data_IF_591099171558
#
_entry.id   IF_591099171558
#
_cell.length_a   1.000
_cell.length_b   1.000
_cell.length_c   1.000
_cell.angle_alpha   90.00
_cell.angle_beta   90.00
_cell.angle_gamma   90.00
#
_symmetry.space_group_name_H-M   'P 1'
#
loop_
_entity.id
_entity.type
_entity.pdbx_description
1 polymer ?
#
# COMPACT_ATOMS: atom_id res chain seq x y z
N UNK A 1 17.53 -16.10 -16.83
CA UNK A 1 16.37 -15.75 -16.03
C UNK A 1 16.24 -15.81 -14.89
N UNK A 2 16.02 -14.57 -13.81
CA UNK A 2 16.25 -14.32 -12.74
C UNK A 2 15.58 -14.97 -11.87
N UNK A 3 16.13 -16.52 -10.50
CA UNK A 3 14.95 -16.70 -9.73
C UNK A 3 14.20 -16.09 -8.86
N UNK A 4 13.27 -15.95 -8.97
CA UNK A 4 12.02 -15.39 -8.11
C UNK A 4 12.50 -15.08 -6.86
N UNK A 5 12.63 -14.07 -6.44
CA UNK A 5 12.85 -13.38 -4.83
C UNK A 5 11.79 -12.89 -3.81
N UNK A 6 12.30 -14.22 -3.14
CA UNK A 6 11.05 -13.78 -1.57
C UNK A 6 11.02 -12.40 -1.40
N UNK A 7 9.53 -12.05 -0.53
CA UNK A 7 9.23 -11.14 -0.29
C UNK A 7 9.88 -10.79 0.69
N UNK A 8 10.01 -12.07 1.73
CA UNK A 8 10.89 -12.01 2.90
C UNK A 8 12.15 -11.60 2.56
N UNK A 9 12.71 -12.38 1.60
CA UNK A 9 13.88 -11.78 1.35
C UNK A 9 14.56 -10.54 0.89
N UNK A 10 13.80 -9.75 0.61
CA UNK A 10 13.94 -8.30 0.47
C UNK A 10 14.03 -7.57 1.75
N UNK A 11 14.93 -6.83 2.44
CA UNK A 11 15.38 -6.22 3.43
C UNK A 11 13.73 -5.07 3.29
N UNK A 12 13.64 -4.85 4.45
CA UNK A 12 12.71 -4.04 4.64
C UNK A 12 13.21 -2.02 4.39
N UNK A 13 14.35 -1.77 4.22
CA UNK A 13 15.03 -0.48 4.11
C UNK A 13 15.07 -0.19 2.11
N UNK A 14 14.52 -1.61 1.45
CA UNK A 14 14.72 -1.81 0.44
C UNK A 14 13.68 -1.77 -0.62
N UNK A 15 12.52 -2.19 0.68
CA UNK A 15 11.13 -2.32 -0.09
C UNK A 15 10.41 -0.90 -1.01
N UNK A 16 10.17 -0.53 -2.05
CA UNK A 16 9.59 0.81 -2.71
C UNK A 16 8.65 1.24 -2.05
N UNK A 17 7.56 0.63 -1.28
CA UNK A 17 6.30 0.93 -0.28
C UNK A 17 6.97 0.32 0.73
N UNK A 18 7.14 1.45 2.12
CA UNK A 18 7.03 0.76 3.24
C UNK A 18 5.55 1.26 3.90
N UNK A 19 5.50 0.52 5.84
CA UNK A 19 4.31 1.23 6.35
C UNK A 19 4.13 2.49 6.50
N UNK A 20 5.27 3.08 7.06
CA UNK A 20 5.18 4.57 7.01
C UNK A 20 5.48 5.41 5.78
N UNK A 21 5.90 5.11 4.40
CA UNK A 21 5.50 5.56 3.03
C UNK A 21 4.37 5.76 2.95
N UNK A 22 3.59 4.73 3.30
CA UNK A 22 2.23 4.30 2.31
C UNK A 22 1.23 5.39 3.60
N UNK A 23 1.42 5.16 4.85
CA UNK A 23 0.50 6.01 5.89
C UNK A 23 0.94 7.46 5.49
N UNK A 24 1.90 7.61 5.49
CA UNK A 24 2.36 9.52 4.39
C UNK A 24 1.58 9.51 3.48
N UNK A 25 1.51 8.80 1.96
CA UNK A 25 1.18 9.08 1.31
C UNK A 25 -0.65 8.95 1.03
N UNK A 26 -0.91 8.04 2.12
CA UNK A 26 -2.78 8.22 2.14
C UNK A 26 -2.61 9.61 2.83
N UNK A 27 -2.60 9.64 4.14
CA UNK A 27 -2.62 11.37 4.70
C UNK A 27 -2.28 12.34 3.92
N UNK A 28 -1.37 12.18 2.89
CA UNK A 28 -1.15 13.79 1.81
C UNK A 28 -2.17 13.73 0.78
N UNK A 29 -2.99 12.33 0.31
CA UNK A 29 -3.62 12.42 -1.22
C UNK A 29 -5.14 12.63 -0.21
N UNK A 30 -5.36 12.32 1.48
CA UNK A 30 -6.44 12.77 2.06
C UNK A 30 -6.37 14.28 1.94
N UNK A 31 -5.63 14.79 2.50
CA UNK A 31 -5.58 16.20 3.11
C UNK A 31 -5.66 16.73 1.36
N UNK A 32 -5.33 16.76 0.46
CA UNK A 32 -5.65 16.85 -0.87
C UNK A 32 -6.97 16.83 -1.35
N UNK A 33 -7.62 15.74 -1.00
CA UNK A 33 -9.31 15.10 -1.47
C UNK A 33 -9.93 16.32 -0.86
N UNK A 34 -9.93 16.93 0.21
CA UNK A 34 -10.55 17.65 1.86
C UNK A 34 -10.40 18.97 1.19
N UNK A 35 -9.02 19.64 0.47
CA UNK A 35 -8.65 20.75 -0.02
C UNK A 35 -9.38 20.93 -1.08
N UNK A 36 -9.78 20.37 -1.96
CA UNK A 36 -10.14 20.61 -3.58
C UNK A 36 -11.84 20.36 -2.81
N UNK A 37 -12.29 19.59 -2.06
CA UNK A 37 -13.57 19.95 -2.02
C UNK A 37 -14.08 21.26 -1.36
N UNK A 38 -13.21 21.35 -0.15
CA UNK A 38 -13.68 22.60 0.38
C UNK A 38 -13.59 23.95 -0.14
N UNK A 39 -13.31 23.66 -2.28
CA UNK A 39 -13.42 25.06 -2.48
C UNK A 39 -14.60 25.00 -3.18
N UNK A 40 -15.88 24.12 -2.58
CA UNK A 40 -17.06 24.44 -3.33
C UNK A 40 -17.59 24.21 -4.44
N UNK A 41 -16.94 23.96 -5.21
CA UNK A 41 -17.14 23.78 -7.11
C UNK A 41 -17.43 22.33 -7.32
N UNK A 42 -18.47 22.18 -8.39
CA UNK A 42 -17.96 21.13 -9.13
C UNK A 42 -16.97 20.45 -9.56
N UNK A 43 -15.81 21.04 -10.01
CA UNK A 43 -14.10 20.71 -10.78
C UNK A 43 -13.85 20.85 -9.04
N UNK A 44 -13.99 20.92 -8.00
CA UNK A 44 -12.90 20.98 -6.93
C UNK A 44 -13.76 19.32 -6.25
N UNK A 45 -14.84 19.00 -6.34
CA UNK A 45 -15.83 18.08 -6.15
C UNK A 45 -15.15 16.63 -6.72
N UNK A 46 -14.89 16.90 -7.99
CA UNK A 46 -14.35 15.99 -9.00
C UNK A 46 -13.08 15.64 -8.85
N UNK A 47 -12.14 16.45 -8.73
CA UNK A 47 -10.61 16.54 -7.99
C UNK A 47 -10.70 15.38 -6.98
N UNK A 48 -11.45 16.04 -5.50
CA UNK A 48 -11.50 15.27 -4.52
C UNK A 48 -11.87 13.96 -4.22
N UNK A 49 -12.98 13.21 -5.48
CA UNK A 49 -13.66 12.24 -6.17
C UNK A 49 -12.33 11.38 -6.26
N UNK A 50 -11.22 11.59 -7.16
CA UNK A 50 -10.43 11.18 -7.70
C UNK A 50 -9.06 10.74 -7.34
N UNK A 51 -8.84 11.63 -5.97
CA UNK A 51 -7.87 11.61 -5.09
C UNK A 51 -8.32 10.56 -3.95
N UNK A 52 -9.63 10.21 -3.49
CA UNK A 52 -10.23 9.43 -3.10
C UNK A 52 -10.10 7.95 -3.42
N UNK A 53 -10.36 8.03 -4.57
CA UNK A 53 -10.36 6.78 -5.38
C UNK A 53 -8.78 6.48 -5.53
N UNK A 54 -7.87 7.06 -5.51
CA UNK A 54 -6.18 6.77 -5.97
C UNK A 54 -6.08 6.58 -4.36
N UNK A 55 -6.73 7.13 -3.21
CA UNK A 55 -6.16 6.59 -1.54
C UNK A 55 -6.34 5.23 -1.86
N UNK A 56 -7.75 4.70 -2.21
CA UNK A 56 -8.50 3.59 -2.30
C UNK A 56 -7.87 2.13 -2.98
N UNK A 57 -6.81 2.53 -4.10
CA UNK A 57 -6.06 1.96 -4.86
C UNK A 57 -4.64 2.04 -3.96
N UNK A 58 -4.58 2.85 -3.53
CA UNK A 58 -3.02 2.64 -2.41
C UNK A 58 -3.19 1.59 -1.18
N UNK A 59 -4.56 1.81 -0.62
CA UNK A 59 -4.65 0.97 0.91
C UNK A 59 -4.79 -0.59 -0.47
N UNK A 60 -5.01 -0.64 -1.05
CA UNK A 60 -5.53 -2.07 -1.79
C UNK A 60 -4.32 -2.49 -2.27
N UNK A 61 -3.06 -1.80 -3.01
CA UNK A 61 -2.04 -2.47 -2.81
C UNK A 61 -1.05 -2.67 -1.97
N UNK A 62 -1.57 -1.61 -0.62
CA UNK A 62 -0.64 -2.24 0.82
C UNK A 62 -1.35 -3.23 1.07
N UNK A 63 -2.54 -3.34 1.24
CA UNK A 63 -3.16 -5.00 1.34
C UNK A 63 -2.20 -5.99 0.83
N UNK A 64 -2.77 -5.58 -0.25
CA UNK A 64 -2.08 -6.69 -1.31
C UNK A 64 -0.40 -7.19 -0.70
N UNK A 65 0.52 -6.76 -0.56
CA UNK A 65 1.97 -6.55 -0.07
C UNK A 65 1.44 -7.17 1.36
N UNK A 66 1.06 -7.01 2.69
CA UNK A 66 0.71 -7.29 3.83
C UNK A 66 0.36 -9.05 3.69
N UNK A 67 -0.63 -9.31 2.28
CA UNK A 67 -0.77 -10.39 2.30
C UNK A 67 0.11 -11.42 2.02
N UNK A 68 1.17 -10.99 0.98
CA UNK A 68 2.69 -11.85 0.57
C UNK A 68 3.07 -11.89 1.88
N UNK A 69 3.33 -10.93 2.05
CA UNK A 69 3.94 -10.97 3.49
C UNK A 69 4.33 -12.32 4.71
N UNK A 70 2.82 -12.19 4.83
CA UNK A 70 1.94 -12.86 5.74
C UNK A 70 1.75 -14.53 5.27
N UNK A 71 1.57 -14.50 3.92
CA UNK A 71 1.63 -15.59 3.21
C UNK A 71 3.19 -16.77 3.25
N UNK A 72 4.09 -15.64 2.95
CA UNK A 72 5.09 -16.41 2.71
C UNK A 72 5.77 -16.68 4.16
N UNK A 73 5.32 -15.88 5.70
CA UNK A 73 5.99 -16.24 6.34
C UNK A 73 4.93 -17.04 7.22
N UNK A 74 4.11 -17.62 6.72
CA UNK A 74 3.38 -18.75 6.92
C UNK A 74 3.83 -20.23 6.51
N UNK A 75 4.13 -19.89 5.46
CA UNK A 75 4.96 -21.17 5.04
C UNK A 75 6.54 -21.95 5.22
N UNK A 76 7.08 -20.44 5.48
CA UNK A 76 8.31 -20.86 6.23
C UNK A 76 7.94 -21.45 7.80
N UNK A 77 7.14 -20.88 8.47
CA UNK A 77 6.48 -21.85 9.77
C UNK A 77 6.36 -22.86 9.63
N UNK A 78 5.34 -23.58 8.68
CA UNK A 78 4.64 -24.87 8.33
C UNK A 78 6.25 -25.49 8.15
N UNK A 79 6.93 -25.53 7.03
CA UNK A 79 7.98 -26.06 7.08
C UNK A 79 8.92 -26.46 7.83
N UNK A 80 9.13 -24.87 8.71
CA UNK A 80 10.20 -25.39 9.82
C UNK A 80 9.36 -26.11 10.75
N UNK A 81 8.13 -26.58 11.19
CA UNK A 81 7.32 -27.44 11.93
C UNK A 81 7.51 -28.95 11.36
N UNK A 82 7.68 -29.27 10.10
CA UNK A 82 7.86 -30.98 9.92
C UNK A 82 8.92 -31.24 10.00
N UNK A 83 10.44 -30.70 10.37
CA UNK A 83 11.76 -31.20 10.59
C UNK A 83 11.94 -31.77 11.87
#
# INVERSE_FOLDING_TARGET
MKEPQRFLDIPRERFPLTAVKCHQLRNNIRAAAIGFDNLGTSSGQTVGRELDQAEHHLDRAWNLIVGIEDAERRREWADSATI
#
